data_IF_774460359885
#
_entry.id   IF_774460359885
#
_cell.length_a   1.000
_cell.length_b   1.000
_cell.length_c   1.000
_cell.angle_alpha   90.00
_cell.angle_beta   90.00
_cell.angle_gamma   90.00
#
_symmetry.space_group_name_H-M   'P 1'
#
loop_
_entity.id
_entity.type
_entity.pdbx_description
1 polymer ?
#
# COMPACT_ATOMS: atom_id res chain seq x y z
N UNK A 1 -15.33 -9.17 -24.46
CA UNK A 1 -13.92 -9.66 -24.04
C UNK A 1 -13.17 -10.79 -24.98
N UNK A 2 -12.22 -10.61 -25.22
CA UNK A 2 -11.08 -11.93 -26.22
C UNK A 2 -10.22 -12.50 -25.17
N UNK A 3 -11.27 -13.82 -25.52
CA UNK A 3 -10.63 -14.42 -24.40
C UNK A 3 -9.00 -14.54 -24.24
N UNK A 4 -8.33 -14.52 -25.35
CA UNK A 4 -7.03 -14.56 -25.68
C UNK A 4 -6.03 -13.22 -24.38
N UNK A 5 -6.85 -12.72 -23.77
CA UNK A 5 -6.42 -11.59 -23.18
C UNK A 5 -6.31 -11.59 -21.94
N UNK A 6 -7.36 -12.94 -21.24
CA UNK A 6 -7.02 -13.51 -19.77
C UNK A 6 -5.73 -13.65 -19.54
N UNK A 7 -5.23 -13.70 -17.96
CA UNK A 7 -4.04 -14.40 -17.72
C UNK A 7 -4.63 -14.61 -16.59
N UNK A 8 -4.02 -15.71 -15.81
CA UNK A 8 -4.33 -16.04 -14.79
C UNK A 8 -3.26 -16.13 -13.62
N UNK A 9 -3.29 -16.20 -12.67
CA UNK A 9 -2.19 -16.23 -11.88
C UNK A 9 -3.03 -17.51 -10.30
N UNK A 10 -2.10 -17.79 -9.88
CA UNK A 10 -2.46 -19.29 -9.25
C UNK A 10 -1.43 -19.27 -8.09
N UNK A 11 -2.18 -20.30 -7.04
CA UNK A 11 -1.28 -20.23 -5.69
C UNK A 11 -1.96 -19.36 -4.53
N UNK A 12 -1.58 -19.07 -3.22
CA UNK A 12 -1.84 -18.40 -2.79
C UNK A 12 -0.61 -17.91 -1.44
N UNK A 13 -0.58 -16.79 -1.10
CA UNK A 13 0.51 -16.82 0.37
C UNK A 13 -0.32 -17.66 1.22
N UNK A 14 0.47 -18.06 2.05
CA UNK A 14 0.18 -18.73 3.36
C UNK A 14 1.24 -17.68 4.73
N UNK A 15 0.65 -16.77 5.76
CA UNK A 15 -1.01 -16.95 5.94
C UNK A 15 -1.62 -15.96 5.17
N UNK A 16 -2.88 -16.10 5.17
CA UNK A 16 -3.36 -14.79 3.76
C UNK A 16 -2.93 -12.98 3.93
N UNK A 17 -3.34 -12.93 3.10
CA UNK A 17 -2.66 -11.42 3.15
C UNK A 17 -3.46 -10.09 4.33
N UNK A 18 -2.46 -9.18 4.30
CA UNK A 18 -3.34 -7.93 5.06
C UNK A 18 -2.95 -7.68 6.87
N UNK A 19 -1.67 -8.07 6.54
CA UNK A 19 -0.48 -7.72 8.24
C UNK A 19 -0.55 -8.85 8.83
N UNK A 20 0.33 -9.19 10.01
CA UNK A 20 0.49 -10.16 10.83
C UNK A 20 -0.12 -9.72 12.41
N UNK A 21 -0.63 -10.71 12.78
CA UNK A 21 -1.53 -10.52 14.23
C UNK A 21 -0.08 -9.87 15.33
N UNK A 22 0.89 -10.78 15.00
CA UNK A 22 2.13 -10.88 16.46
C UNK A 22 3.53 -11.01 16.30
N UNK A 23 4.42 -10.69 16.73
CA UNK A 23 5.68 -10.94 16.26
C UNK A 23 6.45 -12.62 15.96
N UNK A 24 5.55 -13.49 16.39
CA UNK A 24 5.94 -14.97 16.90
C UNK A 24 5.78 -15.32 15.18
N UNK A 25 5.46 -14.77 13.94
CA UNK A 25 5.02 -15.02 12.73
C UNK A 25 6.25 -14.45 11.62
N UNK A 26 7.67 -14.77 11.93
CA UNK A 26 8.43 -13.63 11.06
C UNK A 26 7.82 -14.49 9.60
N UNK A 27 7.92 -13.69 8.51
CA UNK A 27 7.58 -14.09 7.25
C UNK A 27 8.98 -14.97 6.40
N UNK A 28 8.68 -16.30 6.15
CA UNK A 28 9.30 -17.11 5.87
C UNK A 28 9.14 -17.59 4.17
N UNK A 29 10.16 -17.34 3.54
CA UNK A 29 10.35 -17.54 2.07
C UNK A 29 9.45 -18.95 1.99
N UNK A 30 8.66 -18.78 1.05
CA UNK A 30 7.72 -20.41 0.82
C UNK A 30 8.70 -21.31 0.26
N UNK A 31 9.04 -22.78 0.78
CA UNK A 31 9.83 -23.37 -0.05
C UNK A 31 9.47 -23.90 -1.65
N UNK A 32 10.59 -24.16 -2.21
CA UNK A 32 10.58 -24.33 -4.12
C UNK A 32 9.60 -25.73 -4.00
N UNK A 33 10.05 -27.00 -3.06
CA UNK A 33 9.29 -27.64 -3.46
C UNK A 33 7.46 -28.00 -3.14
N UNK A 34 7.10 -26.51 -2.27
CA UNK A 34 5.51 -26.60 -2.28
C UNK A 34 5.38 -25.44 -3.62
N UNK A 35 5.84 -24.95 -4.51
CA UNK A 35 5.53 -24.07 -5.22
C UNK A 35 5.38 -25.11 -6.64
N UNK A 36 6.47 -26.66 -6.81
CA UNK A 36 6.70 -27.12 -7.59
C UNK A 36 5.04 -27.86 -7.49
N UNK A 37 4.97 -28.41 -6.33
CA UNK A 37 3.60 -28.89 -6.12
C UNK A 37 2.66 -28.37 -6.60
N UNK A 38 2.57 -27.24 -5.72
CA UNK A 38 1.24 -26.19 -6.51
C UNK A 38 0.81 -26.21 -7.84
N UNK A 39 1.69 -25.93 -9.15
CA UNK A 39 2.30 -25.68 -10.36
C UNK A 39 1.87 -27.20 -10.50
N UNK A 40 1.58 -28.03 -10.42
CA UNK A 40 1.72 -29.64 -10.94
C UNK A 40 0.14 -30.12 -10.63
N UNK A 41 0.11 -29.99 -8.93
CA UNK A 41 -1.47 -30.38 -8.88
C UNK A 41 -2.25 -29.23 -9.80
N UNK A 42 -2.55 -27.90 -9.83
CA UNK A 42 -2.85 -27.01 -10.33
C UNK A 42 -3.15 -27.70 -12.47
N UNK A 43 -2.05 -27.59 -12.45
CA UNK A 43 -1.84 -28.04 -14.03
C UNK A 43 -2.56 -29.59 -14.13
N UNK A 44 -2.66 -30.21 -13.42
CA UNK A 44 -3.05 -31.57 -13.75
C UNK A 44 -4.98 -31.90 -13.57
N UNK A 45 -5.41 -30.33 -12.70
CA UNK A 45 -6.57 -30.05 -12.49
C UNK A 45 -7.11 -29.46 -13.78
N UNK A 46 -6.26 -28.48 -14.52
CA UNK A 46 -6.72 -28.09 -15.90
C UNK A 46 -6.96 -28.90 -16.67
N UNK A 47 -5.59 -29.87 -16.91
CA UNK A 47 -6.17 -30.58 -17.76
C UNK A 47 -7.00 -31.69 -17.54
N UNK A 48 -7.08 -32.21 -16.34
CA UNK A 48 -8.63 -33.42 -16.51
C UNK A 48 -10.07 -32.72 -16.41
N UNK A 49 -9.99 -31.01 -17.12
CA UNK A 49 -11.27 -30.06 -16.90
C UNK A 49 -11.41 -29.63 -18.33
N UNK A 50 -9.95 -30.35 -19.59
CA UNK A 50 -10.05 -29.91 -20.62
C UNK A 50 -9.68 -28.33 -21.07
N UNK A 51 -8.93 -28.19 -19.91
CA UNK A 51 -8.67 -26.55 -19.95
C UNK A 51 -6.98 -25.68 -20.12
N UNK A 52 -6.46 -27.01 -21.27
CA UNK A 52 -4.96 -26.98 -21.68
C UNK A 52 -4.92 -25.28 -21.77
N UNK A 53 -5.61 -24.78 -23.50
CA UNK A 53 -5.18 -23.62 -23.39
C UNK A 53 -5.48 -22.14 -22.53
N UNK A 54 -6.76 -22.87 -21.33
CA UNK A 54 -6.19 -21.62 -19.87
C UNK A 54 -4.86 -21.72 -19.17
N UNK A 55 -4.10 -23.31 -19.50
CA UNK A 55 -3.20 -23.63 -18.51
C UNK A 55 -1.82 -22.40 -19.27
N UNK A 56 -2.04 -22.46 -20.65
CA UNK A 56 -0.96 -21.77 -20.76
C UNK A 56 -0.98 -20.16 -21.40
N UNK A 57 -1.78 -19.82 -20.47
CA UNK A 57 -2.09 -18.29 -19.85
C UNK A 57 -2.14 -18.25 -18.65
N UNK A 58 -1.71 -19.16 -18.04
CA UNK A 58 -1.16 -19.05 -16.65
C UNK A 58 0.21 -18.57 -16.83
N UNK A 59 0.30 -17.21 -16.13
CA UNK A 59 2.10 -16.54 -15.92
C UNK A 59 2.36 -15.92 -14.66
N UNK A 60 1.97 -15.92 -13.74
CA UNK A 60 2.46 -16.04 -12.60
C UNK A 60 1.83 -16.99 -11.35
N UNK A 61 2.90 -17.60 -10.09
CA UNK A 61 2.52 -18.50 -9.16
C UNK A 61 2.36 -17.08 -7.77
N UNK A 62 1.85 -17.21 -6.81
CA UNK A 62 1.71 -16.06 -5.90
C UNK A 62 2.51 -17.30 -4.66
N UNK A 63 3.83 -16.24 -4.39
CA UNK A 63 4.55 -16.93 -3.08
C UNK A 63 4.59 -15.96 -1.96
N UNK A 64 5.47 -16.44 -0.87
CA UNK A 64 5.34 -15.51 0.01
C UNK A 64 7.28 -15.24 -0.42
N UNK A 65 7.53 -14.00 -0.44
CA UNK A 65 8.99 -13.85 -0.52
C UNK A 65 9.84 -13.75 0.69
N UNK A 66 9.15 -13.40 2.00
CA UNK A 66 9.93 -12.87 3.54
C UNK A 66 9.40 -11.88 3.59
N UNK A 67 8.76 -11.08 3.30
CA UNK A 67 8.26 -9.90 3.31
C UNK A 67 6.77 -9.67 3.87
N UNK A 68 6.66 -8.91 4.74
CA UNK A 68 5.57 -8.40 5.65
C UNK A 68 5.04 -7.28 6.34
N UNK A 69 4.11 -6.90 6.87
CA UNK A 69 4.00 -5.79 7.94
C UNK A 69 3.63 -5.78 8.64
N UNK A 70 3.12 -5.61 9.98
CA UNK A 70 2.19 -5.36 11.63
C UNK A 70 1.79 -4.23 11.72
N UNK A 71 1.60 -4.49 13.16
CA UNK A 71 0.95 -2.71 13.42
C UNK A 71 1.84 -1.58 12.87
N UNK A 72 3.29 -1.89 13.70
CA UNK A 72 4.25 -1.02 14.42
C UNK A 72 5.57 -1.68 13.41
N UNK A 73 5.58 -2.64 12.58
CA UNK A 73 6.93 -3.30 12.38
C UNK A 73 6.66 -3.73 10.99
N UNK A 74 8.05 -3.44 9.96
CA UNK A 74 7.86 -3.96 8.77
C UNK A 74 9.52 -5.34 8.71
N UNK A 75 8.78 -6.26 7.79
CA UNK A 75 9.80 -7.13 7.78
C UNK A 75 10.00 -7.48 5.79
N UNK A 76 11.62 -6.44 6.39
CA UNK A 76 12.38 -6.39 5.06
C UNK A 76 12.78 -7.38 4.40
N UNK A 77 12.39 -7.30 2.89
CA UNK A 77 13.36 -8.09 2.24
C UNK A 77 14.37 -8.42 2.15
N UNK A 78 14.84 -10.06 2.11
CA UNK A 78 16.00 -10.35 2.60
C UNK A 78 16.47 -11.49 1.46
N UNK A 79 17.05 -11.03 0.23
CA UNK A 79 17.32 -11.40 -1.13
C UNK A 79 18.04 -12.29 -1.04
N UNK A 80 19.22 -12.70 0.55
CA UNK A 80 19.85 -14.22 0.83
C UNK A 80 18.84 -15.52 1.17
N UNK A 81 17.49 -14.91 2.00
CA UNK A 81 16.38 -15.44 2.12
C UNK A 81 15.76 -16.43 0.78
N UNK A 82 15.56 -15.59 0.15
CA UNK A 82 14.82 -16.05 -0.71
C UNK A 82 15.79 -16.36 -2.22
N UNK A 83 17.01 -16.73 -2.12
CA UNK A 83 17.78 -17.43 -2.62
C UNK A 83 17.65 -19.12 -3.46
N UNK A 84 17.03 -19.21 -2.72
CA UNK A 84 15.85 -20.84 -3.20
C UNK A 84 14.32 -20.55 -4.28
N UNK A 85 13.92 -19.86 -4.35
CA UNK A 85 12.86 -19.07 -4.72
C UNK A 85 13.87 -18.63 -6.13
N UNK A 86 14.33 -17.82 -5.93
CA UNK A 86 15.22 -17.19 -6.82
C UNK A 86 15.42 -17.86 -8.12
N UNK A 87 16.27 -19.17 -7.71
CA UNK A 87 16.81 -20.37 -8.48
C UNK A 87 15.74 -21.09 -9.01
N UNK A 88 14.52 -21.43 -8.36
CA UNK A 88 13.53 -22.40 -8.78
C UNK A 88 12.70 -21.89 -10.12
N UNK A 89 12.64 -20.64 -10.15
CA UNK A 89 11.59 -20.34 -11.04
C UNK A 89 12.04 -19.52 -12.25
N UNK A 90 13.76 -19.78 -12.28
CA UNK A 90 14.65 -19.71 -13.97
C UNK A 90 14.31 -21.15 -14.62
N UNK A 91 14.38 -22.16 -13.77
CA UNK A 91 13.80 -23.48 -14.33
C UNK A 91 12.59 -23.73 -14.60
N UNK A 92 11.48 -22.78 -14.39
CA UNK A 92 10.12 -23.10 -14.76
C UNK A 92 9.80 -21.91 -15.94
N UNK A 93 9.18 -22.57 -16.99
CA UNK A 93 9.69 -22.08 -18.12
C UNK A 93 8.21 -20.90 -18.05
N UNK A 94 8.39 -19.92 -18.59
CA UNK A 94 7.39 -19.26 -18.83
C UNK A 94 6.61 -18.59 -17.14
N UNK A 95 6.91 -19.08 -16.14
CA UNK A 95 5.93 -18.01 -14.95
C UNK A 95 7.08 -17.20 -14.01
N UNK A 96 6.55 -16.04 -13.27
CA UNK A 96 6.84 -15.09 -13.00
C UNK A 96 6.43 -15.34 -11.21
N UNK A 97 7.14 -14.49 -10.18
CA UNK A 97 6.07 -14.77 -8.87
C UNK A 97 5.41 -13.30 -9.21
N UNK A 98 4.19 -13.39 -8.35
CA UNK A 98 3.11 -12.60 -7.94
C UNK A 98 3.73 -12.50 -6.04
N UNK A 99 3.72 -11.50 -5.78
CA UNK A 99 4.51 -11.07 -4.07
C UNK A 99 3.41 -10.22 -3.66
N UNK A 100 2.80 -10.63 -2.70
CA UNK A 100 1.69 -9.85 -1.44
C UNK A 100 2.08 -9.03 -0.35
N UNK A 101 1.71 -8.19 -0.07
CA UNK A 101 2.02 -7.49 1.15
C UNK A 101 3.49 -6.73 1.13
N UNK A 102 4.29 -6.62 -0.36
CA UNK A 102 4.84 -5.76 -0.46
C UNK A 102 5.19 -4.27 -0.18
N UNK A 103 3.95 -3.56 0.65
CA UNK A 103 3.81 -2.16 1.35
C UNK A 103 4.82 -1.92 1.74
N UNK A 104 5.01 -0.78 1.70
CA UNK A 104 6.31 0.36 2.81
C UNK A 104 7.58 -0.97 2.60
N UNK A 105 7.87 -1.49 1.44
CA UNK A 105 9.49 -2.28 1.58
C UNK A 105 10.05 -0.88 1.24
N UNK A 106 11.40 -1.00 1.63
CA UNK A 106 12.44 0.22 1.00
C UNK A 106 12.27 0.13 -0.97
N UNK A 107 12.55 1.16 -1.58
CA UNK A 107 12.45 1.31 -2.94
C UNK A 107 13.72 0.26 -3.23
N UNK A 108 14.90 0.39 -2.64
CA UNK A 108 15.72 -0.55 -3.15
C UNK A 108 15.37 -2.69 -2.74
N UNK A 109 14.97 -2.39 -2.06
CA UNK A 109 14.06 -3.56 -1.77
C UNK A 109 13.18 -4.35 -2.63
N UNK A 110 11.98 -3.17 -2.60
CA UNK A 110 10.84 -3.49 -4.40
C UNK A 110 12.09 -3.34 -5.70
N UNK A 111 12.94 -2.93 -5.81
CA UNK A 111 13.76 -3.55 -6.77
C UNK A 111 14.83 -4.74 -7.26
N UNK A 112 15.04 -5.30 -6.24
CA UNK A 112 15.68 -6.82 -5.29
C UNK A 112 14.72 -7.34 -6.00
N UNK A 113 13.47 -7.24 -5.40
CA UNK A 113 12.20 -8.29 -5.97
C UNK A 113 11.95 -8.07 -7.46
N UNK A 114 11.82 -7.14 -7.73
CA UNK A 114 11.69 -7.58 -9.49
C UNK A 114 12.88 -8.30 -10.40
N UNK A 115 14.25 -7.81 -9.43
CA UNK A 115 15.45 -8.91 -9.83
C UNK A 115 15.37 -10.08 -9.78
N UNK A 116 14.67 -10.15 -8.56
CA UNK A 116 14.83 -12.18 -8.47
C UNK A 116 13.34 -12.41 -8.52
N UNK A 117 13.09 -11.88 -9.62
CA UNK A 117 11.69 -12.53 -10.11
C UNK A 117 10.16 -12.44 -9.56
N UNK A 118 10.04 -11.60 -8.47
CA UNK A 118 8.90 -11.39 -8.07
C UNK A 118 8.43 -10.20 -8.86
N UNK A 119 7.99 -10.23 -10.11
CA UNK A 119 7.95 -9.47 -11.43
C UNK A 119 6.38 -8.76 -10.98
N UNK A 120 5.35 -9.25 -10.18
CA UNK A 120 3.82 -8.82 -10.02
C UNK A 120 3.82 -8.23 -8.26
N UNK A 121 4.07 -6.83 -7.81
CA UNK A 121 4.23 -6.71 -7.02
C UNK A 121 2.81 -5.80 -6.28
N UNK A 122 2.04 -6.56 -5.39
CA UNK A 122 0.82 -5.95 -4.96
C UNK A 122 1.33 -4.98 -3.96
N UNK A 123 0.42 -4.00 -4.06
CA UNK A 123 0.26 -2.27 -2.69
C UNK A 123 -0.90 -2.25 -2.71
N UNK A 124 -1.48 -1.81 -1.58
CA UNK A 124 -2.97 -1.39 -0.98
C UNK A 124 -2.63 -0.39 -0.09
N UNK A 125 -2.47 -1.08 1.40
CA UNK A 125 -2.29 -0.25 2.32
C UNK A 125 -1.26 0.79 2.50
N UNK A 126 0.07 0.59 2.00
CA UNK A 126 0.66 1.95 1.64
C UNK A 126 0.19 3.09 1.08
N UNK A 127 -1.10 3.13 0.25
CA UNK A 127 -1.49 3.95 -1.03
C UNK A 127 -2.41 4.58 -0.28
N UNK A 128 -3.24 3.95 0.80
CA UNK A 128 -4.82 4.47 1.64
C UNK A 128 -3.97 5.24 2.62
N UNK A 129 -2.62 4.40 3.58
CA UNK A 129 -2.03 4.92 4.58
C UNK A 129 -1.17 6.18 4.11
N UNK A 130 -0.52 6.22 3.33
CA UNK A 130 -0.18 8.25 2.51
C UNK A 130 -1.29 8.54 2.53
N UNK A 131 -2.29 8.56 2.12
CA UNK A 131 -3.46 9.25 1.60
C UNK A 131 -4.50 9.57 2.94
N UNK A 132 -3.89 8.78 4.09
CA UNK A 132 -4.24 9.30 5.62
C UNK A 132 -3.58 10.26 5.96
N UNK A 133 -1.85 9.83 6.12
CA UNK A 133 -1.23 11.10 6.82
C UNK A 133 -1.57 12.30 6.17
N UNK A 134 -1.86 12.27 4.64
CA UNK A 134 -2.17 13.66 4.09
C UNK A 134 -3.28 14.27 4.76
N UNK A 135 -4.25 13.25 4.79
CA UNK A 135 -5.58 13.71 5.03
C UNK A 135 -5.17 14.61 6.65
N UNK A 136 -4.75 13.95 7.37
CA UNK A 136 -4.53 13.77 9.18
C UNK A 136 -3.44 15.13 9.53
N UNK A 137 -2.22 15.49 8.45
CA UNK A 137 -1.83 16.67 8.25
C UNK A 137 -2.57 17.61 7.92
N UNK A 138 -3.29 17.31 7.01
CA UNK A 138 -4.68 18.65 6.83
C UNK A 138 -5.74 19.17 7.76
N UNK A 139 -6.32 17.88 8.52
CA UNK A 139 -6.62 18.31 9.85
C UNK A 139 -5.91 18.96 10.96
N UNK A 140 -4.58 18.80 10.83
CA UNK A 140 -3.73 19.55 12.11
C UNK A 140 -3.40 20.75 11.63
N UNK A 141 -3.54 21.38 9.83
CA UNK A 141 -3.68 22.24 9.82
C UNK A 141 -5.16 23.25 9.99
N UNK A 142 -5.87 22.50 9.94
CA UNK A 142 -7.27 23.32 9.55
C UNK A 142 -7.91 23.36 11.26
N UNK A 143 -7.34 22.95 12.26
CA UNK A 143 -7.38 23.00 13.73
C UNK A 143 -6.17 24.34 13.99
N UNK A 144 -5.46 23.97 13.18
CA UNK A 144 -4.73 25.40 13.42
C UNK A 144 -5.03 26.95 12.91
N UNK A 145 -5.87 27.02 12.04
CA UNK A 145 -6.80 27.89 11.62
C UNK A 145 -7.93 27.99 12.20
N UNK A 146 -8.34 27.16 12.51
CA UNK A 146 -9.57 27.21 13.45
C UNK A 146 -9.61 27.68 14.96
N UNK A 147 -8.04 27.81 15.88
CA UNK A 147 -7.90 28.33 16.78
C UNK A 147 -7.77 29.55 16.63
N UNK A 148 -7.19 30.66 14.97
CA UNK A 148 -7.32 32.22 14.86
C UNK A 148 -7.78 32.65 13.97
N UNK A 149 -9.07 31.78 13.10
CA UNK A 149 -9.99 32.26 12.69
C UNK A 149 -11.42 32.11 12.95
N UNK A 150 -12.07 33.35 13.81
CA UNK A 150 -13.36 33.21 13.97
C UNK A 150 -14.10 32.73 13.06
N UNK A 151 -14.09 32.93 11.52
CA UNK A 151 -15.26 32.48 10.72
C UNK A 151 -15.04 30.96 10.53
N UNK A 152 -13.84 30.58 11.17
CA UNK A 152 -13.17 29.21 10.66
C UNK A 152 -14.16 27.59 11.08
N UNK A 153 -14.72 26.72 10.90
CA UNK A 153 -15.45 25.71 11.34
C UNK A 153 -14.59 24.18 10.72
N UNK A 154 -13.66 23.87 11.77
CA UNK A 154 -12.74 22.69 11.82
C UNK A 154 -13.99 21.53 11.25
N UNK A 155 -13.47 20.91 10.14
CA UNK A 155 -13.73 19.59 9.95
C UNK A 155 -14.07 18.59 11.19
N UNK A 156 -12.93 18.74 12.21
CA UNK A 156 -12.91 17.22 12.88
C UNK A 156 -13.07 16.19 12.28
N UNK A 157 -12.09 15.66 11.63
CA UNK A 157 -12.60 14.11 10.35
C UNK A 157 -11.92 13.82 11.70
N UNK A 158 -10.55 13.64 12.32
CA UNK A 158 -10.04 13.15 13.03
C UNK A 158 -10.60 12.15 14.24
N UNK A 159 -11.55 13.32 15.01
CA UNK A 159 -12.30 12.75 15.81
C UNK A 159 -13.73 12.05 15.19
N UNK A 160 -14.22 12.41 13.43
CA UNK A 160 -15.04 11.82 13.14
C UNK A 160 -14.80 10.53 12.95
N UNK A 161 -13.56 10.13 12.67
CA UNK A 161 -12.91 8.73 12.48
C UNK A 161 -12.85 7.89 13.24
N UNK A 162 -12.48 8.19 14.45
CA UNK A 162 -12.57 7.47 15.68
C UNK A 162 -13.95 7.31 16.07
N UNK A 163 -14.55 8.26 16.18
CA UNK A 163 -16.46 8.01 16.37
C UNK A 163 -16.82 6.86 15.91
N UNK A 164 -17.00 7.01 14.28
CA UNK A 164 -16.86 5.97 13.83
C UNK A 164 -16.34 4.09 13.84
N UNK A 165 -15.39 4.05 13.88
CA UNK A 165 -14.07 3.21 14.42
C UNK A 165 -14.73 2.81 15.74
N UNK A 166 -15.04 3.52 16.27
CA UNK A 166 -15.25 2.97 17.78
C UNK A 166 -16.78 2.53 18.09
N UNK A 167 -17.81 2.96 17.17
CA UNK A 167 -19.13 2.53 16.66
C UNK A 167 -19.28 1.12 15.62
N UNK A 168 -18.41 1.18 15.35
CA UNK A 168 -17.92 0.08 14.33
C UNK A 168 -16.93 -0.62 14.31
N UNK A 169 -16.86 -1.76 15.29
CA UNK A 169 -15.22 -2.07 15.29
C UNK A 169 -15.17 -3.52 14.53
N UNK A 170 -16.11 -4.19 13.37
CA UNK A 170 -15.92 -5.00 12.60
C UNK A 170 -14.37 -5.27 12.02
N UNK A 171 -14.01 -4.07 11.16
CA UNK A 171 -12.96 -3.80 10.17
C UNK A 171 -11.29 -4.16 11.00
N UNK A 172 -11.67 -3.66 12.22
CA UNK A 172 -10.21 -3.74 13.42
C UNK A 172 -9.85 -4.58 14.21
N UNK A 173 -11.34 -4.83 15.02
CA UNK A 173 -11.28 -5.61 16.23
C UNK A 173 -10.45 -6.98 16.09
N UNK A 174 -10.62 -7.46 15.32
CA UNK A 174 -9.68 -9.34 15.12
C UNK A 174 -8.06 -8.51 14.63
N UNK A 175 -7.88 -7.41 14.60
CA UNK A 175 -6.50 -7.13 14.36
C UNK A 175 -5.79 -5.99 14.91
N UNK A 176 -6.43 -5.01 16.28
CA UNK A 176 -5.27 -4.18 16.72
C UNK A 176 -5.83 -4.96 18.33
N UNK A 177 -4.72 -6.05 19.09
CA UNK A 177 -5.03 -6.05 20.00
C UNK A 177 -4.37 -5.23 21.11
N UNK A 178 -3.96 -5.93 22.44
CA UNK A 178 -3.43 -5.40 23.53
C UNK A 178 -4.86 -4.13 24.22
N UNK A 179 -3.95 -3.31 24.79
CA UNK A 179 -4.77 -2.01 26.24
C UNK A 179 -5.69 -1.31 25.15
N UNK A 180 -6.39 -0.44 25.66
CA UNK A 180 -7.16 0.48 24.87
C UNK A 180 -6.44 1.56 24.30
N UNK A 181 -5.70 1.69 25.09
CA UNK A 181 -4.53 3.05 24.91
C UNK A 181 -3.67 2.36 23.55
N UNK A 182 -3.36 1.14 23.09
CA UNK A 182 -2.59 0.88 22.10
C UNK A 182 -3.72 0.35 20.97
N UNK A 183 -5.03 0.32 21.30
CA UNK A 183 -5.80 -0.10 20.17
C UNK A 183 -6.12 1.22 19.61
N UNK A 184 -6.17 2.12 20.41
CA UNK A 184 -6.13 3.64 20.01
C UNK A 184 -4.79 4.36 19.33
N UNK A 185 -4.07 3.85 19.45
CA UNK A 185 -3.12 4.22 18.67
C UNK A 185 -3.18 3.25 17.73
N UNK A 186 -3.20 2.08 17.12
CA UNK A 186 -2.99 1.67 16.02
C UNK A 186 -4.50 1.30 15.45
N UNK A 187 -5.69 2.13 15.30
CA UNK A 187 -6.73 2.81 14.63
C UNK A 187 -6.52 4.19 14.11
N UNK A 188 -5.06 4.77 14.27
CA UNK A 188 -5.09 5.87 13.88
C UNK A 188 -3.45 5.77 12.83
N UNK A 189 -2.44 4.77 13.28
CA UNK A 189 -1.23 4.60 13.05
C UNK A 189 -0.54 3.58 12.72
N UNK A 190 -1.36 2.57 12.92
CA UNK A 190 -1.17 1.36 12.45
C UNK A 190 -0.85 0.75 10.82
N UNK A 191 -0.14 0.00 10.36
CA UNK A 191 0.42 -0.39 9.15
C UNK A 191 -0.19 -1.03 8.54
N UNK A 192 -1.11 -2.04 9.42
CA UNK A 192 -2.11 -2.54 8.81
C UNK A 192 -3.33 -2.02 8.21
N UNK A 193 -3.66 -0.16 8.14
CA UNK A 193 -3.90 0.49 8.04
C UNK A 193 -5.73 0.20 7.37
N UNK A 194 -6.58 -0.63 8.99
CA UNK A 194 -7.90 -0.31 8.78
C UNK A 194 -8.37 0.22 8.60
N UNK A 195 -8.11 1.56 9.36
CA UNK A 195 -9.06 3.49 8.89
C UNK A 195 -9.94 2.82 7.70
N UNK A 196 -8.98 2.64 6.25
CA UNK A 196 -9.05 2.56 4.95
C UNK A 196 -10.89 2.02 4.87
N UNK A 197 -11.45 1.38 5.33
CA UNK A 197 -12.74 0.92 5.25
C UNK A 197 -13.70 1.62 6.06
N UNK A 198 -13.07 2.57 6.34
CA UNK A 198 -14.08 3.45 6.73
C UNK A 198 -14.14 5.00 5.98
N UNK A 199 -13.65 5.35 5.54
CA UNK A 199 -13.22 6.15 4.31
C UNK A 199 -14.67 6.39 3.50
N UNK A 200 -15.28 5.31 2.78
CA UNK A 200 -16.70 5.36 2.42
C UNK A 200 -17.96 5.97 3.33
N UNK A 201 -17.38 5.99 4.53
CA UNK A 201 -18.84 6.32 5.57
C UNK A 201 -19.30 7.50 5.61
N UNK A 202 -20.37 8.19 5.38
CA UNK A 202 -21.13 9.05 4.93
C UNK A 202 -20.86 10.39 6.24
N UNK A 203 -20.70 9.68 7.19
CA UNK A 203 -19.97 11.18 8.66
C UNK A 203 -18.53 11.23 8.03
N UNK A 204 -17.76 10.21 7.68
CA UNK A 204 -16.51 10.24 7.07
C UNK A 204 -16.05 11.50 6.18
N UNK A 205 -17.05 11.30 5.10
CA UNK A 205 -17.10 11.45 3.84
C UNK A 205 -17.96 13.35 3.89
N UNK A 206 -18.49 13.43 5.14
CA UNK A 206 -19.10 14.86 5.28
C UNK A 206 -17.96 15.74 5.68
N UNK A 207 -17.28 15.25 6.68
CA UNK A 207 -16.40 15.90 7.75
C UNK A 207 -15.31 16.03 6.60
N UNK A 208 -14.88 14.63 5.84
CA UNK A 208 -13.38 15.13 5.01
C UNK A 208 -14.20 16.72 3.26
N UNK A 209 -15.14 16.21 3.16
CA UNK A 209 -15.59 17.25 1.91
C UNK A 209 -15.49 18.36 2.89
N UNK A 210 -16.01 18.94 4.06
CA UNK A 210 -15.63 20.05 4.95
C UNK A 210 -14.00 20.42 4.86
N UNK A 211 -13.53 19.78 5.14
CA UNK A 211 -11.93 19.93 5.68
C UNK A 211 -11.43 20.51 3.92
N UNK A 212 -11.92 19.31 2.56
CA UNK A 212 -11.65 20.30 1.18
C UNK A 212 -11.87 21.05 0.85
N UNK A 213 -13.47 21.76 0.83
CA UNK A 213 -13.64 23.38 0.96
C UNK A 213 -12.78 24.21 1.86
N UNK A 214 -12.84 23.67 2.53
CA UNK A 214 -12.42 25.16 4.19
C UNK A 214 -10.95 25.05 3.07
N UNK A 215 -10.00 24.23 2.75
CA UNK A 215 -8.95 24.38 2.63
C UNK A 215 -8.80 25.17 1.19
N UNK A 216 -9.41 24.70 0.16
CA UNK A 216 -9.79 25.55 -1.05
C UNK A 216 -9.99 26.60 -0.98
N UNK A 217 -10.87 27.41 0.02
CA UNK A 217 -11.44 28.93 0.22
C UNK A 217 -10.14 29.46 0.50
N UNK A 218 -8.93 28.98 0.93
CA UNK A 218 -7.42 30.01 1.41
C UNK A 218 -6.32 29.37 0.59
N UNK A 219 -5.50 30.16 0.74
CA UNK A 219 -3.86 29.81 0.35
C UNK A 219 -3.50 29.40 1.72
N UNK A 220 -2.75 27.91 1.62
CA UNK A 220 -2.32 26.96 3.37
C UNK A 220 -1.15 28.05 3.42
N UNK A 221 -1.18 28.23 4.37
CA UNK A 221 0.43 29.07 4.83
C UNK A 221 1.62 27.84 5.01
N UNK A 222 2.92 28.31 3.83
CA UNK A 222 3.75 27.64 3.81
C UNK A 222 4.61 27.44 5.12
N UNK A 223 4.38 28.00 5.99
CA UNK A 223 4.93 27.07 7.51
C UNK A 223 4.40 26.29 8.09
N UNK A 224 3.12 26.30 7.64
CA UNK A 224 2.34 24.95 8.24
C UNK A 224 2.46 23.85 7.42
N UNK A 225 2.75 23.86 5.82
CA UNK A 225 3.11 22.69 5.06
C UNK A 225 4.67 22.70 5.33
N UNK A 226 5.48 23.44 5.99
CA UNK A 226 6.97 22.80 5.98
C UNK A 226 6.55 21.84 7.12
N UNK A 227 5.70 22.23 8.33
CA UNK A 227 5.42 21.75 9.91
C UNK A 227 4.67 19.90 9.42
N UNK A 228 3.82 20.77 8.69
CA UNK A 228 2.95 18.88 8.48
C UNK A 228 3.14 18.24 7.09
N UNK A 229 3.80 19.04 6.40
CA UNK A 229 3.79 18.28 4.74
C UNK A 229 5.47 18.22 4.64
N UNK A 230 6.12 18.14 4.91
CA UNK A 230 7.40 18.73 4.84
C UNK A 230 8.15 18.23 3.56
N UNK A 231 7.81 17.17 3.01
CA UNK A 231 8.46 16.65 1.41
C UNK A 231 7.29 17.44 0.79
N UNK A 232 5.89 17.77 0.89
CA UNK A 232 5.36 18.12 -0.61
C UNK A 232 5.54 20.13 -0.55
N UNK A 233 5.68 20.13 0.63
CA UNK A 233 6.31 22.08 1.21
C UNK A 233 7.81 22.14 0.03
N UNK A 234 8.73 21.54 0.08
CA UNK A 234 9.76 21.18 -0.70
C UNK A 234 9.26 21.35 -2.12
N UNK A 235 8.44 20.58 -2.62
CA UNK A 235 8.18 20.87 -4.25
C UNK A 235 6.92 21.63 -4.36
N UNK A 236 6.11 22.26 -3.46
CA UNK A 236 5.43 23.49 -4.07
C UNK A 236 6.84 24.81 -3.93
N UNK A 237 7.89 24.70 -3.26
CA UNK A 237 8.39 25.90 -3.02
C UNK A 237 9.88 25.84 -4.48
N UNK A 238 9.89 24.74 -5.09
CA UNK A 238 10.40 24.08 -6.34
C UNK A 238 9.59 25.11 -7.54
N UNK A 239 8.23 24.86 -7.37
CA UNK A 239 7.03 25.04 -8.25
C UNK A 239 7.20 23.85 -9.22
N UNK A 240 6.95 22.57 -8.73
CA UNK A 240 6.72 21.40 -9.05
C UNK A 240 5.45 20.63 -8.37
N UNK A 241 5.16 21.09 -7.58
CA UNK A 241 3.74 21.17 -6.93
C UNK A 241 2.89 22.48 -6.69
N UNK A 242 1.40 22.36 -7.07
CA UNK A 242 0.58 23.23 -6.69
C UNK A 242 0.35 23.38 -5.07
N UNK A 243 0.51 24.41 -4.29
CA UNK A 243 -0.47 24.55 -3.02
C UNK A 243 -1.72 24.20 -2.86
N UNK A 244 -2.37 22.69 -3.40
CA UNK A 244 -3.95 22.53 -3.31
C UNK A 244 -3.89 21.72 -2.74
N UNK A 245 -5.01 21.59 -1.82
CA UNK A 245 -5.28 20.41 -0.78
C UNK A 245 -5.01 18.53 -1.76
N UNK A 246 -5.77 18.57 -3.17
CA UNK A 246 -5.84 17.24 -3.75
C UNK A 246 -4.54 17.49 -4.29
N UNK A 247 -3.84 18.38 -5.29
CA UNK A 247 -2.83 18.11 -5.29
C UNK A 247 -1.32 17.20 -4.66
N UNK A 248 -1.40 17.99 -3.00
CA UNK A 248 -1.17 17.55 -2.00
C UNK A 248 -0.94 15.82 -2.08
N UNK A 249 -2.08 15.62 -1.97
CA UNK A 249 -3.29 14.42 -1.39
C UNK A 249 -2.22 13.46 -2.65
N UNK A 250 -2.83 13.24 -3.65
CA UNK A 250 -2.38 13.04 -5.20
C UNK A 250 -0.65 12.47 -5.13
N UNK A 251 0.51 13.79 -4.40
CA UNK A 251 1.56 13.85 -4.73
C UNK A 251 1.86 12.89 -3.77
N UNK A 252 1.43 12.66 -2.25
CA UNK A 252 1.92 12.00 -1.29
C UNK A 252 1.54 10.69 -1.33
N UNK A 253 0.46 10.18 -2.30
CA UNK A 253 0.14 8.51 -2.74
C UNK A 253 0.74 8.40 -4.20
N UNK A 254 1.17 9.43 -5.07
CA UNK A 254 2.23 9.08 -6.24
C UNK A 254 3.47 8.50 -5.69
N UNK A 255 3.84 9.40 -4.46
CA UNK A 255 5.35 9.40 -4.19
C UNK A 255 5.83 7.63 -3.51
N UNK A 256 4.58 6.97 -2.88
CA UNK A 256 4.84 5.24 -3.37
C UNK A 256 4.44 4.63 -4.07
N UNK A 257 3.88 5.28 -5.39
CA UNK A 257 3.78 4.96 -6.52
C UNK A 257 5.37 4.55 -7.16
N UNK A 258 6.29 5.90 -6.97
CA UNK A 258 6.92 6.13 -7.66
C UNK A 258 8.61 5.38 -7.28
N UNK A 259 8.26 4.72 -6.17
CA UNK A 259 9.06 3.49 -5.44
C UNK A 259 9.01 2.45 -6.27
N UNK A 260 7.30 2.03 -6.49
CA UNK A 260 7.15 0.41 -7.27
C UNK A 260 7.55 0.93 -8.71
N UNK A 261 7.27 1.82 -9.44
CA UNK A 261 7.78 2.73 -10.94
C UNK A 261 9.19 2.05 -11.35
N UNK A 262 9.91 2.58 -10.20
CA UNK A 262 11.10 2.56 -10.08
C UNK A 262 11.60 1.27 -10.07
N UNK A 263 11.00 0.28 -9.44
CA UNK A 263 11.56 -0.84 -8.92
C UNK A 263 11.29 -1.73 -10.33
N UNK A 264 10.10 -1.20 -11.34
CA UNK A 264 9.62 -2.01 -12.24
C UNK A 264 10.32 -1.47 -13.64
N UNK A 265 11.28 -0.62 -13.64
CA UNK A 265 11.76 -0.31 -14.79
C UNK A 265 11.46 0.93 -15.20
N UNK A 266 10.04 1.35 -14.83
CA UNK A 266 9.46 2.77 -15.57
C UNK A 266 9.99 3.94 -15.32
N UNK A 267 10.73 3.76 -13.98
CA UNK A 267 12.04 5.34 -13.82
C UNK A 267 12.86 5.84 -14.77
N UNK A 268 12.96 4.99 -15.90
CA UNK A 268 14.85 4.90 -16.20
C UNK A 268 14.14 5.10 -17.88
N UNK A 269 13.95 6.67 -17.98
CA UNK A 269 13.63 7.48 -19.40
C UNK A 269 13.02 8.77 -19.17
N UNK A 270 13.62 9.88 -18.32
CA UNK A 270 13.38 11.44 -19.24
C UNK A 270 14.87 11.93 -18.13
N UNK A 271 16.06 11.62 -19.41
CA UNK A 271 17.17 12.57 -19.61
C UNK A 271 17.93 12.59 -20.95
N UNK A 272 16.55 12.63 -22.09
CA UNK A 272 17.64 13.07 -23.14
C UNK A 272 16.45 13.73 -23.93
N UNK A 273 16.64 15.18 -22.99
CA UNK A 273 16.61 16.08 -24.47
C UNK A 273 17.25 16.68 -25.34
N UNK A 274 17.19 15.92 -26.47
CA UNK A 274 18.20 16.11 -27.48
C UNK A 274 17.83 17.36 -27.63
N UNK A 275 18.88 18.29 -28.27
CA UNK A 275 19.18 19.13 -28.80
C UNK A 275 18.21 20.94 -28.41
#
# INVERSE_FOLDING_TARGET
>A
MDKHNIRYVIGTEVPPPGGIQGEEDTPQPTCPGQVEETIELTKKAFYKRRLESAWERVIAVVVQPGVEFGNDIIYDYDRSQAECLKRFIESTNGLIYEAHSTDYQSRSALRQMVEDHFAILKVGPALTFAYREAVYAFAMIDKELFATRSDWQSSNIIETLEKVMLENQKYWQDYYLGSEEEKAISRHYSFSDRIRYYWPEERVQKSLNRLFNNLQSVEIPLSLLSQYLPVQFKRIRSGDLDNKPFAVIHDSISQVLQDYSFACGSGGTTAEKTR
#
